data_IF_934040210164
#
_entry.id   IF_934040210164
#
_cell.length_a   1.000
_cell.length_b   1.000
_cell.length_c   1.000
_cell.angle_alpha   90.00
_cell.angle_beta   90.00
_cell.angle_gamma   90.00
#
_symmetry.space_group_name_H-M   'P 1'
#
loop_
_entity.id
_entity.type
_entity.pdbx_description
1 polymer ?
#
# COMPACT_ATOMS: atom_id res chain seq x y z
N UNK A 1 -4.32 4.87 -15.65
CA UNK A 1 -5.18 5.51 -15.86
C UNK A 1 -6.35 5.09 -15.06
N UNK A 2 -6.27 3.66 -14.94
CA UNK A 2 -7.20 2.49 -14.59
C UNK A 2 -7.54 3.33 -12.80
N UNK A 3 -5.95 3.16 -12.12
CA UNK A 3 -6.49 3.92 -11.33
C UNK A 3 -6.95 4.73 -10.50
N UNK A 4 -6.76 6.30 -12.00
CA UNK A 4 -7.40 7.48 -11.49
C UNK A 4 -8.98 7.33 -11.96
N UNK A 5 -9.50 6.42 -12.80
CA UNK A 5 -11.08 6.31 -13.42
C UNK A 5 -11.66 4.92 -12.19
N UNK A 6 -10.62 4.33 -11.48
CA UNK A 6 -11.08 3.51 -10.03
C UNK A 6 -11.68 4.37 -8.84
N UNK A 7 -10.29 5.60 -8.67
CA UNK A 7 -11.11 6.48 -8.05
C UNK A 7 -11.39 7.71 -8.06
N UNK A 8 -11.98 7.73 -9.29
CA UNK A 8 -13.00 8.80 -9.29
C UNK A 8 -13.90 8.02 -9.61
N UNK A 9 -14.21 7.17 -9.76
CA UNK A 9 -15.81 6.27 -9.82
C UNK A 9 -15.99 5.45 -8.11
N UNK A 10 -15.09 5.49 -7.51
CA UNK A 10 -15.40 4.60 -5.90
C UNK A 10 -15.50 6.15 -4.70
N UNK A 11 -14.76 7.21 -5.14
CA UNK A 11 -14.60 8.55 -4.59
C UNK A 11 -15.81 9.07 -3.84
N UNK A 12 -16.52 9.03 -3.09
CA UNK A 12 -18.02 9.57 -2.49
C UNK A 12 -17.40 9.82 -1.19
N UNK A 13 -17.43 11.89 -2.02
CA UNK A 13 -17.44 12.46 -0.65
C UNK A 13 -19.07 12.79 0.17
N UNK A 14 -18.90 12.66 1.16
CA UNK A 14 -20.11 12.95 2.03
C UNK A 14 -20.09 14.41 2.03
N UNK A 15 -20.63 15.01 1.48
CA UNK A 15 -20.84 16.82 1.82
C UNK A 15 -21.60 17.32 3.22
N UNK A 16 -22.77 16.53 3.46
CA UNK A 16 -23.21 16.67 4.48
C UNK A 16 -22.05 16.48 5.75
N UNK A 17 -21.62 15.77 5.89
CA UNK A 17 -20.46 15.42 6.78
C UNK A 17 -19.18 16.35 6.92
N UNK A 18 -18.99 17.03 6.29
CA UNK A 18 -17.92 18.00 5.63
C UNK A 18 -18.74 19.52 5.99
N UNK A 19 -19.83 19.39 5.76
CA UNK A 19 -20.82 21.07 5.82
C UNK A 19 -21.10 21.32 7.60
N UNK A 20 -21.20 19.82 8.29
CA UNK A 20 -21.24 19.85 9.60
C UNK A 20 -19.79 19.96 10.58
N UNK A 21 -18.73 19.89 9.67
CA UNK A 21 -17.65 20.23 10.02
C UNK A 21 -17.49 21.69 10.47
N UNK A 22 -17.24 21.88 9.24
CA UNK A 22 -17.18 23.32 8.74
C UNK A 22 -17.99 24.34 9.59
N UNK A 23 -19.11 23.97 10.46
CA UNK A 23 -19.24 24.66 10.94
C UNK A 23 -19.08 24.05 12.45
N UNK A 24 -18.75 23.00 13.13
CA UNK A 24 -18.08 22.83 14.64
C UNK A 24 -16.82 23.12 14.46
N UNK A 25 -15.91 23.39 13.54
CA UNK A 25 -14.51 23.73 13.19
C UNK A 25 -14.07 24.94 13.37
N UNK A 26 -13.25 25.80 13.79
CA UNK A 26 -12.96 27.29 13.88
C UNK A 26 -12.33 27.20 12.05
N UNK A 27 -12.69 28.53 11.18
CA UNK A 27 -11.92 28.68 9.84
C UNK A 27 -10.38 28.40 10.12
N UNK A 28 -10.64 27.72 9.39
CA UNK A 28 -8.86 26.90 9.04
C UNK A 28 -8.33 25.74 9.99
N UNK A 29 -9.26 25.45 10.85
CA UNK A 29 -8.86 24.64 11.67
C UNK A 29 -9.19 23.16 11.34
N UNK A 30 -10.55 23.09 9.97
CA UNK A 30 -10.71 21.53 9.87
C UNK A 30 -9.38 21.35 8.82
N UNK A 31 -9.22 22.26 8.01
CA UNK A 31 -7.98 21.92 6.93
C UNK A 31 -6.74 21.85 7.42
N UNK A 32 -6.50 22.44 8.57
CA UNK A 32 -5.19 21.82 9.36
C UNK A 32 -5.34 20.24 10.02
N UNK A 33 -6.61 19.88 10.61
CA UNK A 33 -6.63 19.12 11.02
C UNK A 33 -7.14 17.73 10.61
N UNK A 34 -7.76 17.99 9.21
CA UNK A 34 -8.11 16.64 8.35
C UNK A 34 -8.04 15.84 8.60
N UNK A 35 -6.33 15.60 8.66
CA UNK A 35 -5.51 13.70 8.40
C UNK A 35 -5.71 13.53 9.99
N UNK A 36 -6.05 14.46 10.61
CA UNK A 36 -6.06 13.97 12.14
C UNK A 36 -7.36 13.31 12.32
N UNK A 37 -8.89 14.07 12.09
CA UNK A 37 -9.87 14.07 12.39
C UNK A 37 -10.58 12.59 11.45
N UNK A 38 -9.57 11.79 10.39
CA UNK A 38 -10.20 11.35 8.94
C UNK A 38 -9.91 9.84 9.66
N UNK A 39 -10.73 9.14 9.19
CA UNK A 39 -10.03 7.32 9.32
C UNK A 39 -8.48 7.32 9.18
N UNK A 40 -7.92 6.74 10.30
CA UNK A 40 -6.44 6.39 9.45
C UNK A 40 -6.33 5.61 8.76
N UNK A 41 -7.45 4.23 8.54
CA UNK A 41 -7.02 3.04 7.81
C UNK A 41 -7.22 3.21 6.69
N UNK A 42 -8.29 4.13 6.23
CA UNK A 42 -8.75 4.83 4.92
C UNK A 42 -7.04 5.50 4.47
N UNK A 43 -6.68 6.84 5.25
CA UNK A 43 -5.75 7.50 5.03
C UNK A 43 -4.40 6.83 4.96
N UNK A 44 -4.56 5.85 5.35
CA UNK A 44 -3.09 5.42 5.57
C UNK A 44 -2.76 4.36 4.15
N UNK A 45 -3.71 3.70 3.76
CA UNK A 45 -4.39 2.54 2.53
C UNK A 45 -3.93 3.84 1.56
N UNK A 46 -4.60 4.93 1.08
CA UNK A 46 -4.56 5.84 0.16
C UNK A 46 -3.16 6.60 -0.02
N UNK A 47 -2.65 7.27 1.37
CA UNK A 47 -0.87 7.65 1.26
C UNK A 47 -0.19 6.32 0.70
N UNK A 48 -0.14 5.06 1.40
CA UNK A 48 0.92 4.14 0.47
C UNK A 48 0.57 4.09 -1.11
N UNK A 49 -0.76 3.95 -1.22
CA UNK A 49 -1.21 4.32 -3.23
C UNK A 49 -0.68 5.31 -3.33
N UNK A 50 -0.79 6.55 -3.10
CA UNK A 50 -0.32 7.34 -3.35
C UNK A 50 0.87 7.57 -3.77
N UNK A 51 1.92 7.05 -2.61
CA UNK A 51 3.32 6.89 -2.74
C UNK A 51 4.21 5.56 -3.29
N UNK A 52 3.14 4.43 -3.99
CA UNK A 52 3.48 3.85 -4.58
C UNK A 52 3.32 4.55 -6.68
N UNK A 53 2.11 5.43 -6.37
CA UNK A 53 2.13 6.04 -7.71
C UNK A 53 3.32 6.93 -8.37
N UNK A 54 4.19 7.35 -7.00
CA UNK A 54 4.96 8.46 -6.95
C UNK A 54 5.85 8.08 -7.51
N UNK A 55 7.00 8.19 -8.11
CA UNK A 55 8.26 7.98 -8.87
C UNK A 55 9.49 8.00 -7.79
N UNK A 56 9.43 7.58 -7.03
CA UNK A 56 10.77 7.29 -5.48
C UNK A 56 12.46 7.00 -6.48
N UNK A 57 12.21 6.04 -7.01
CA UNK A 57 13.11 5.60 -7.32
C UNK A 57 14.49 5.96 -9.01
N UNK A 58 14.96 5.56 -8.86
CA UNK A 58 16.06 6.10 -10.43
C UNK A 58 14.96 4.77 -11.54
N UNK A 59 15.11 3.73 -10.61
CA UNK A 59 14.72 2.60 -11.70
C UNK A 59 13.06 3.00 -12.19
N UNK A 60 12.26 3.47 -11.51
CA UNK A 60 11.31 3.35 -11.53
C UNK A 60 10.89 4.80 -12.60
N UNK A 61 11.57 5.79 -12.49
CA UNK A 61 11.94 7.40 -13.71
C UNK A 61 12.13 6.14 -14.70
N UNK A 62 13.20 5.59 -14.94
CA UNK A 62 13.49 4.73 -16.44
C UNK A 62 12.69 3.67 -16.94
N UNK A 63 12.16 3.01 -16.05
CA UNK A 63 11.19 2.11 -16.14
C UNK A 63 9.87 2.51 -17.16
N UNK A 64 9.31 3.45 -16.47
CA UNK A 64 8.19 4.62 -16.95
C UNK A 64 8.67 5.12 -17.95
N UNK A 65 9.99 5.76 -18.20
CA UNK A 65 10.17 6.79 -19.47
C UNK A 65 10.06 5.83 -20.25
N UNK A 66 11.28 4.52 -20.40
CA UNK A 66 11.23 3.59 -21.08
C UNK A 66 10.11 2.91 -22.00
N UNK A 67 8.76 2.56 -21.04
CA UNK A 67 7.62 2.12 -21.84
C UNK A 67 6.91 3.42 -22.54
N UNK A 68 7.21 4.30 -21.86
CA UNK A 68 6.59 5.62 -22.61
C UNK A 68 7.08 5.99 -24.20
N UNK A 69 8.29 6.24 -24.15
CA UNK A 69 9.23 6.07 -25.18
C UNK A 69 8.94 4.92 -26.39
N UNK A 70 8.90 3.52 -25.84
CA UNK A 70 8.86 2.64 -26.91
C UNK A 70 7.34 2.78 -27.40
N UNK A 71 6.51 3.31 -26.80
CA UNK A 71 4.85 3.47 -26.74
C UNK A 71 5.10 4.63 -27.97
N UNK A 72 5.70 5.73 -27.97
CA UNK A 72 5.79 6.89 -28.41
C UNK A 72 6.32 6.43 -29.90
N UNK A 73 6.93 5.57 -29.75
CA UNK A 73 7.66 4.93 -31.04
C UNK A 73 7.20 4.05 -32.15
N UNK A 74 6.15 3.11 -31.29
CA UNK A 74 5.54 2.45 -31.67
C UNK A 74 4.28 2.95 -32.32
N UNK A 75 4.13 3.91 -32.05
CA UNK A 75 3.01 4.70 -32.22
C UNK A 75 3.13 5.44 -33.72
N UNK A 76 4.31 5.88 -33.83
CA UNK A 76 5.03 6.34 -34.57
C UNK A 76 5.32 5.34 -35.95
N UNK A 77 5.69 4.57 -35.72
CA UNK A 77 5.62 3.64 -36.82
C UNK A 77 4.52 2.74 -37.20
N UNK A 78 4.01 3.02 -36.50
CA UNK A 78 2.16 2.26 -37.07
C UNK A 78 2.05 3.56 -37.68
N UNK A 79 1.53 4.91 -37.49
CA UNK A 79 1.15 6.03 -38.24
C UNK A 79 2.09 6.03 -39.78
N UNK A 80 3.21 5.90 -39.44
CA UNK A 80 4.46 5.75 -41.01
C UNK A 80 3.64 4.57 -41.71
N UNK A 81 3.65 3.71 -41.32
CA UNK A 81 2.91 2.15 -41.93
C UNK A 81 1.48 2.61 -42.14
N UNK A 82 0.60 3.24 -42.06
CA UNK A 82 -0.51 3.55 -42.41
C UNK A 82 -0.42 4.67 -43.42
N UNK A 83 0.45 5.83 -43.18
CA UNK A 83 0.61 6.36 -44.17
C UNK A 83 1.41 5.76 -45.73
N UNK A 84 1.82 5.45 -45.30
CA UNK A 84 3.22 4.49 -46.68
C UNK A 84 2.77 3.20 -46.96
N UNK A 85 2.11 2.85 -47.19
CA UNK A 85 1.46 1.31 -47.12
C UNK A 85 2.66 0.57 -48.17
N UNK A 86 2.81 1.68 -49.57
CA UNK A 86 3.65 0.22 -50.35
C UNK A 86 4.61 -0.01 -50.49
N UNK A 87 5.59 0.95 -48.93
CA UNK A 87 6.87 0.49 -48.66
C UNK A 87 7.37 -0.90 -48.31
N UNK A 88 6.18 -1.66 -47.54
CA UNK A 88 6.20 -3.02 -46.67
C UNK A 88 6.45 -4.56 -47.84
N UNK A 89 7.51 -4.56 -48.53
CA UNK A 89 7.49 -5.93 -49.05
C UNK A 89 8.65 -6.55 -48.23
N UNK A 90 9.16 -6.08 -47.82
CA UNK A 90 10.22 -6.43 -46.41
C UNK A 90 9.06 -6.68 -45.25
N UNK A 91 8.79 -8.21 -44.31
CA UNK A 91 8.64 -8.44 -43.37
C UNK A 91 8.75 -7.09 -42.11
N UNK A 92 7.45 -6.45 -41.73
CA UNK A 92 8.11 -6.03 -40.45
C UNK A 92 8.40 -6.34 -39.10
N UNK A 93 7.77 -7.99 -39.09
CA UNK A 93 8.52 -8.24 -37.92
C UNK A 93 9.78 -9.39 -38.33
N UNK A 94 10.42 -8.63 -37.64
CA UNK A 94 11.97 -9.62 -37.75
C UNK A 94 11.66 -10.87 -37.69
N UNK A 95 12.35 -11.35 -38.70
CA UNK A 95 12.04 -13.00 -39.02
C UNK A 95 12.55 -13.84 -37.89
N UNK A 96 12.31 -14.47 -37.03
CA UNK A 96 12.50 -15.10 -36.09
C UNK A 96 13.28 -14.55 -34.53
N UNK A 97 12.98 -13.82 -33.66
CA UNK A 97 13.37 -14.01 -32.11
C UNK A 97 12.18 -14.81 -31.27
N UNK A 98 11.45 -15.72 -31.83
CA UNK A 98 10.46 -17.16 -30.84
C UNK A 98 10.84 -17.17 -29.71
N UNK A 99 12.33 -17.52 -29.43
CA UNK A 99 12.58 -17.42 -28.08
C UNK A 99 12.74 -16.16 -27.39
N UNK A 100 12.83 -15.33 -27.88
CA UNK A 100 13.20 -13.72 -27.48
C UNK A 100 11.14 -13.51 -26.81
N UNK A 101 10.48 -14.04 -27.89
CA UNK A 101 8.84 -13.84 -26.99
C UNK A 101 8.32 -14.78 -26.11
N UNK A 102 9.12 -16.37 -26.54
CA UNK A 102 8.27 -16.85 -25.75
C UNK A 102 9.17 -16.62 -24.06
N UNK A 103 10.38 -16.42 -23.99
CA UNK A 103 10.99 -15.74 -22.96
C UNK A 103 10.28 -14.78 -22.08
N UNK A 104 9.81 -13.77 -23.00
CA UNK A 104 8.81 -12.52 -22.43
C UNK A 104 7.74 -13.06 -21.38
N UNK A 105 6.76 -14.10 -22.63
CA UNK A 105 6.05 -14.42 -22.04
C UNK A 105 5.75 -15.51 -21.03
N UNK A 106 7.12 -16.53 -20.78
CA UNK A 106 7.08 -17.15 -18.97
C UNK A 106 7.25 -16.20 -18.33
N UNK A 107 8.78 -15.00 -18.54
CA UNK A 107 8.64 -13.90 -17.29
C UNK A 107 7.47 -13.51 -17.09
N UNK A 108 6.55 -13.01 -18.30
CA UNK A 108 5.28 -12.18 -17.71
C UNK A 108 4.57 -13.68 -16.75
N UNK A 109 4.27 -14.15 -16.97
CA UNK A 109 3.48 -15.83 -16.24
C UNK A 109 3.89 -15.99 -15.11
N UNK A 110 5.42 -15.49 -15.04
CA UNK A 110 6.46 -16.47 -13.56
C UNK A 110 5.87 -14.64 -12.98
N UNK A 111 6.28 -13.69 -13.16
CA UNK A 111 5.72 -12.38 -12.53
C UNK A 111 3.97 -12.37 -11.86
N UNK A 112 2.83 -13.16 -12.73
CA UNK A 112 1.33 -12.91 -12.05
C UNK A 112 1.58 -14.02 -10.94
N UNK A 113 2.57 -15.11 -11.20
CA UNK A 113 2.39 -16.58 -10.13
C UNK A 113 2.76 -15.29 -9.17
N UNK A 114 3.97 -14.90 -9.07
CA UNK A 114 5.07 -14.32 -7.90
C UNK A 114 3.84 -13.28 -7.39
N UNK A 115 3.34 -12.61 -7.58
CA UNK A 115 2.60 -11.61 -7.21
C UNK A 115 1.43 -12.31 -6.53
N UNK A 116 0.83 -12.73 -6.96
CA UNK A 116 -0.53 -13.69 -6.66
C UNK A 116 -0.12 -14.61 -5.62
N UNK A 117 0.56 -14.83 -5.46
CA UNK A 117 1.03 -16.12 -4.26
C UNK A 117 1.78 -14.98 -3.58
N UNK A 118 2.60 -14.17 -3.58
CA UNK A 118 2.79 -13.03 -2.40
C UNK A 118 1.24 -12.34 -1.75
N UNK A 119 0.35 -11.79 -2.26
CA UNK A 119 -0.60 -11.64 -2.17
C UNK A 119 -1.80 -12.37 -1.05
N UNK A 120 -1.44 -13.43 -1.83
CA UNK A 120 -2.45 -14.25 -1.14
C UNK A 120 -1.85 -15.20 -0.10
N UNK A 121 -0.47 -15.43 0.26
CA UNK A 121 0.09 -15.92 1.47
C UNK A 121 0.38 -14.68 2.62
N UNK A 122 0.69 -13.39 2.05
CA UNK A 122 0.15 -12.29 3.33
C UNK A 122 -0.45 -12.11 3.74
N UNK A 123 -1.55 -12.17 3.32
CA UNK A 123 -3.02 -12.12 3.60
C UNK A 123 -3.53 -12.99 4.44
N UNK A 124 -3.53 -14.18 4.60
CA UNK A 124 -3.77 -15.28 5.29
C UNK A 124 -2.71 -15.23 6.33
N UNK A 125 -1.51 -14.73 6.31
CA UNK A 125 -0.70 -14.56 7.51
C UNK A 125 -1.26 -13.78 8.15
N UNK A 126 -1.86 -12.41 7.69
CA UNK A 126 -2.40 -11.58 8.76
C UNK A 126 -3.65 -11.39 8.75
N UNK A 127 -4.71 -12.20 8.18
CA UNK A 127 -6.07 -12.37 8.77
C UNK A 127 -6.24 -12.98 10.02
N UNK A 128 -5.47 -13.32 10.93
CA UNK A 128 -5.80 -13.26 12.45
C UNK A 128 -5.80 -11.68 13.17
N UNK A 129 -5.11 -11.30 12.87
CA UNK A 129 -4.57 -9.33 13.05
C UNK A 129 -5.60 -8.61 11.98
N UNK A 130 -6.38 -8.14 12.46
CA UNK A 130 -7.42 -6.91 11.86
C UNK A 130 -7.23 -5.95 12.20
N UNK A 131 -6.10 -5.58 13.77
CA UNK A 131 -5.28 -4.30 13.57
C UNK A 131 -4.06 -4.03 12.59
N UNK A 132 -3.69 -4.96 11.82
CA UNK A 132 -2.95 -5.30 10.53
C UNK A 132 -3.38 -4.29 9.34
N UNK A 133 -3.54 -2.71 9.08
CA UNK A 133 -4.24 -2.15 8.03
C UNK A 133 -3.33 -2.89 6.54
N UNK A 134 -2.45 -2.64 6.51
CA UNK A 134 -1.51 -3.10 5.70
C UNK A 134 -0.15 -3.81 5.15
N UNK A 135 -0.61 -4.41 4.34
CA UNK A 135 0.79 -6.08 4.65
C UNK A 135 1.71 -5.30 3.49
N UNK A 136 3.12 -6.09 4.35
CA UNK A 136 4.18 -5.64 3.01
C UNK A 136 4.11 -6.43 1.62
N UNK A 137 3.18 -7.27 1.66
CA UNK A 137 3.06 -8.18 0.42
C UNK A 137 4.13 -8.86 -0.30
N UNK A 138 5.13 -9.83 0.59
CA UNK A 138 5.76 -10.73 0.48
C UNK A 138 5.50 -12.06 0.09
N UNK A 139 6.06 -12.94 -0.69
CA UNK A 139 6.25 -14.45 -1.00
C UNK A 139 6.91 -15.03 0.47
N UNK A 140 5.96 -15.84 1.26
CA UNK A 140 6.61 -16.32 2.46
C UNK A 140 5.70 -17.43 2.93
N UNK A 141 6.56 -18.55 2.96
CA UNK A 141 6.27 -19.80 3.69
C UNK A 141 5.52 -19.49 4.93
N UNK A 142 4.02 -20.23 4.75
CA UNK A 142 3.16 -20.04 5.62
C UNK A 142 3.23 -21.70 6.49
N UNK A 143 4.31 -21.18 7.89
CA UNK A 143 4.47 -22.52 8.57
C UNK A 143 2.94 -22.35 9.48
N UNK A 144 2.17 -23.38 9.49
CA UNK A 144 1.13 -23.63 10.38
C UNK A 144 0.92 -23.30 11.30
N UNK A 145 0.51 -22.13 11.70
CA UNK A 145 0.11 -22.09 13.53
C UNK A 145 1.12 -20.63 13.76
N UNK A 146 2.16 -19.99 13.56
CA UNK A 146 3.03 -19.03 13.85
C UNK A 146 2.65 -17.70 13.99
N UNK A 147 2.07 -17.20 14.61
CA UNK A 147 1.61 -15.75 14.62
C UNK A 147 2.67 -14.44 14.59
N UNK A 148 4.31 -15.30 14.28
CA UNK A 148 4.53 -14.48 14.23
C UNK A 148 5.50 -13.97 12.77
N UNK A 149 5.11 -14.60 11.61
CA UNK A 149 5.26 -14.31 10.34
C UNK A 149 4.33 -13.26 9.68
N UNK A 150 3.89 -12.69 10.21
CA UNK A 150 2.71 -11.60 9.43
C UNK A 150 3.24 -10.60 9.07
N UNK A 151 3.61 -9.80 7.40
CA UNK A 151 4.56 -8.68 7.40
C UNK A 151 3.59 -7.64 7.25
N UNK A 152 3.37 -7.22 8.69
CA UNK A 152 2.77 -6.28 8.68
C UNK A 152 3.76 -4.69 8.69
N UNK A 153 3.11 -3.90 7.54
CA UNK A 153 3.65 -2.24 7.58
C UNK A 153 3.42 -1.51 8.19
N UNK A 154 1.69 -1.58 8.23
CA UNK A 154 1.50 -0.11 9.12
C UNK A 154 -0.08 -0.83 10.44
N UNK A 155 0.10 -1.07 11.54
CA UNK A 155 -0.66 -1.21 12.66
C UNK A 155 -1.03 0.04 13.02
N UNK A 156 -2.56 0.00 13.12
CA UNK A 156 -3.58 0.86 13.71
C UNK A 156 -4.51 -0.69 14.36
N UNK A 157 -4.57 0.26 15.61
CA UNK A 157 -5.12 -0.12 16.98
C UNK A 157 -5.97 1.24 17.41
N UNK A 158 -7.50 1.41 17.26
CA UNK A 158 -7.71 2.81 17.90
C UNK A 158 -9.42 2.25 18.55
N UNK A 159 -9.72 2.78 19.99
CA UNK A 159 -10.97 2.48 20.17
C UNK A 159 -11.29 4.66 20.54
N UNK A 160 -12.04 4.41 19.25
CA UNK A 160 -12.74 5.67 19.13
C UNK A 160 -13.72 5.94 20.61
N UNK A 161 -14.48 4.92 20.68
CA UNK A 161 -15.68 5.19 21.26
C UNK A 161 -15.58 3.91 22.86
N UNK A 162 -14.77 4.60 23.54
CA UNK A 162 -14.91 3.00 24.91
C UNK A 162 -16.47 3.45 25.29
N UNK A 163 -16.63 1.75 25.68
CA UNK A 163 -18.42 1.99 26.68
C UNK A 163 -18.11 2.20 27.94
N UNK A 164 -17.14 1.89 28.72
CA UNK A 164 -17.18 2.60 29.81
C UNK A 164 -16.17 3.73 30.41
N UNK A 165 -16.09 4.13 31.63
CA UNK A 165 -15.54 5.07 31.61
C UNK A 165 -14.38 4.62 32.50
N UNK A 166 -14.28 3.11 33.27
CA UNK A 166 -13.27 2.50 33.21
C UNK A 166 -12.20 1.70 32.65
N UNK A 167 -12.74 1.43 31.21
CA UNK A 167 -11.79 1.57 29.78
C UNK A 167 -11.41 2.22 29.64
N UNK A 168 -11.91 3.80 29.73
CA UNK A 168 -10.54 4.90 29.06
C UNK A 168 -9.54 5.10 30.23
N UNK A 169 -10.06 5.00 31.81
CA UNK A 169 -8.93 5.01 33.06
C UNK A 169 -8.13 4.01 32.45
N UNK A 170 -7.94 2.62 32.50
CA UNK A 170 -7.15 2.00 32.37
C UNK A 170 -7.44 1.22 31.04
N UNK A 171 -6.80 1.94 29.66
CA UNK A 171 -6.84 1.26 28.52
C UNK A 171 -5.99 0.01 28.66
N UNK A 172 -6.69 -0.70 27.02
CA UNK A 172 -5.87 -2.28 27.04
C UNK A 172 -4.37 -1.76 26.69
N UNK A 173 -3.66 -2.86 27.57
CA UNK A 173 -1.85 -3.15 26.76
C UNK A 173 -1.90 -3.96 25.85
N UNK A 174 -1.66 -3.39 25.04
CA UNK A 174 -0.99 -4.04 23.74
C UNK A 174 0.57 -4.38 23.80
N UNK A 175 1.09 -4.12 24.28
CA UNK A 175 2.48 -4.89 24.44
C UNK A 175 2.60 -6.35 23.55
N UNK A 176 2.28 -7.53 24.21
CA UNK A 176 2.07 -8.22 24.03
C UNK A 176 1.55 -8.54 22.48
N UNK A 177 0.96 -8.06 21.53
CA UNK A 177 0.38 -7.88 20.59
C UNK A 177 1.42 -7.34 19.41
N UNK A 178 2.31 -6.10 19.96
CA UNK A 178 2.84 -5.78 19.17
C UNK A 178 4.29 -6.33 18.95
N UNK A 179 4.95 -6.78 19.85
CA UNK A 179 6.05 -7.85 20.18
C UNK A 179 6.17 -8.79 18.88
N UNK A 180 4.75 -9.08 18.82
CA UNK A 180 5.40 -10.59 17.66
C UNK A 180 5.13 -10.27 16.13
N UNK A 181 4.52 -8.98 16.07
CA UNK A 181 3.76 -8.44 14.95
C UNK A 181 5.50 -7.49 14.21
N UNK A 182 5.91 -7.03 15.54
CA UNK A 182 7.31 -6.19 15.09
C UNK A 182 8.64 -7.40 15.15
N UNK A 183 8.53 -8.26 15.42
CA UNK A 183 9.54 -9.20 15.18
C UNK A 183 10.00 -9.49 13.77
N UNK A 184 9.00 -9.25 12.96
CA UNK A 184 9.59 -9.30 11.68
C UNK A 184 10.72 -7.76 10.87
N UNK A 185 10.32 -6.75 11.56
CA UNK A 185 11.53 -5.95 11.57
C UNK A 185 10.87 -4.90 10.03
N UNK A 186 9.55 -5.34 9.59
CA UNK A 186 8.69 -4.85 8.68
C UNK A 186 7.85 -3.49 8.85
N UNK A 187 7.49 -3.27 9.90
CA UNK A 187 6.70 -2.55 10.72
C UNK A 187 7.26 -0.75 10.42
N UNK A 188 6.24 0.15 9.62
CA UNK A 188 6.77 1.42 9.08
C UNK A 188 6.19 2.62 10.12
N UNK A 189 4.56 1.64 10.58
CA UNK A 189 3.56 3.12 11.41
C UNK A 189 2.93 2.05 12.09
N UNK A 190 3.14 2.91 13.64
CA UNK A 190 1.90 1.72 14.67
C UNK A 190 1.71 3.26 15.49
N UNK A 191 0.12 3.40 15.36
CA UNK A 191 -0.90 4.08 15.77
C UNK A 191 -1.48 3.20 16.97
N UNK A 192 -1.90 3.84 17.94
CA UNK A 192 -2.39 3.21 19.24
C UNK A 192 -3.21 4.76 19.78
N UNK A 193 -4.58 4.05 19.72
CA UNK A 193 -5.51 5.37 20.55
C UNK A 193 -6.38 4.69 21.30
N UNK A 194 -6.25 5.28 22.55
CA UNK A 194 -6.81 4.75 24.17
C UNK A 194 -6.74 3.06 24.45
N UNK A 195 -5.12 2.96 23.81
CA UNK A 195 -4.72 1.83 24.32
C UNK A 195 -2.87 2.08 24.51
N UNK A 196 -2.35 1.68 25.42
CA UNK A 196 -1.17 1.98 25.46
C UNK A 196 -0.21 0.75 25.50
N UNK A 197 1.62 1.11 25.12
CA UNK A 197 2.72 0.20 25.38
C UNK A 197 3.15 0.31 26.82
N UNK A 198 3.10 -0.94 27.91
CA UNK A 198 3.54 -0.89 29.23
C UNK A 198 4.71 -0.87 29.11
N UNK A 199 5.52 -1.86 27.97
CA UNK A 199 7.19 -1.27 27.72
C UNK A 199 7.40 -1.42 26.27
N UNK A 200 8.12 -0.60 25.90
CA UNK A 200 8.58 -0.83 24.36
C UNK A 200 9.19 -1.97 24.22
N UNK A 201 8.48 -2.90 23.00
CA UNK A 201 8.91 -4.03 22.80
C UNK A 201 10.62 -4.16 22.11
N UNK A 202 11.46 -5.24 22.39
CA UNK A 202 12.78 -5.21 21.49
C UNK A 202 12.44 -5.51 20.32
N UNK A 203 11.63 -5.99 20.31
CA UNK A 203 11.55 -5.99 18.64
C UNK A 203 11.59 -4.71 17.60
N UNK A 204 10.48 -3.83 18.15
CA UNK A 204 10.56 -2.88 17.18
C UNK A 204 11.85 -2.03 17.39
N UNK A 205 13.06 -2.88 17.26
CA UNK A 205 14.59 -1.88 16.94
C UNK A 205 14.61 -2.65 16.56
N UNK A 206 14.14 -4.03 15.85
CA UNK A 206 14.24 -4.67 14.37
C UNK A 206 13.89 -3.72 12.84
N UNK A 207 13.15 -2.98 13.43
CA UNK A 207 12.17 -2.22 12.41
C UNK A 207 12.81 -0.98 12.16
N UNK A 208 13.97 -1.35 11.11
CA UNK A 208 14.80 -0.31 10.20
C UNK A 208 13.95 0.99 9.63
N UNK A 209 12.56 0.93 9.51
CA UNK A 209 11.64 1.68 8.80
C UNK A 209 10.79 2.16 9.33
N UNK A 210 10.60 2.24 10.56
CA UNK A 210 9.84 3.04 11.27
C UNK A 210 9.68 4.49 11.40
N UNK A 211 8.47 4.84 10.71
CA UNK A 211 8.85 6.30 10.34
C UNK A 211 7.65 7.48 11.80
N UNK A 212 6.42 6.45 11.69
CA UNK A 212 5.81 7.21 12.78
C UNK A 212 5.18 6.57 13.66
N UNK A 213 5.43 6.62 15.15
CA UNK A 213 5.02 5.76 16.72
C UNK A 213 4.68 6.72 17.44
N UNK A 214 2.92 6.60 17.32
CA UNK A 214 1.81 7.38 18.07
C UNK A 214 1.37 6.56 19.11
N UNK A 215 1.84 7.20 20.52
CA UNK A 215 1.53 6.30 21.72
C UNK A 215 0.94 7.49 22.66
N UNK A 216 -0.22 7.18 23.29
CA UNK A 216 -0.60 8.34 24.01
C UNK A 216 0.37 8.63 25.40
N UNK A 217 1.08 7.07 26.02
CA UNK A 217 1.92 7.53 27.33
C UNK A 217 3.14 8.13 26.90
N UNK A 218 3.64 8.60 25.24
CA UNK A 218 5.07 8.75 25.59
C UNK A 218 5.28 10.05 24.85
#
# INVERSE_FOLDING_TARGET
>A
MLVVLYCLSTFTFDHAKFAINLEVFPPGWFEQGASVIGDAEQIAVIYEGLKSLRIMTALNFFTRIGVNITLCFRRRLAVDLIHKPKKQQSSVYPKRHAFGAAFLVVYAAMLIIFVEESVRTSSLACQPHPECVVNARRWTTLEDGSLTQCPCLMLIDRDLAPKTYAEWENPTNMTEKVAPLAAKGELQTVQLTNRYLGVLPEELRLCKNLRHLYDPTF
#
